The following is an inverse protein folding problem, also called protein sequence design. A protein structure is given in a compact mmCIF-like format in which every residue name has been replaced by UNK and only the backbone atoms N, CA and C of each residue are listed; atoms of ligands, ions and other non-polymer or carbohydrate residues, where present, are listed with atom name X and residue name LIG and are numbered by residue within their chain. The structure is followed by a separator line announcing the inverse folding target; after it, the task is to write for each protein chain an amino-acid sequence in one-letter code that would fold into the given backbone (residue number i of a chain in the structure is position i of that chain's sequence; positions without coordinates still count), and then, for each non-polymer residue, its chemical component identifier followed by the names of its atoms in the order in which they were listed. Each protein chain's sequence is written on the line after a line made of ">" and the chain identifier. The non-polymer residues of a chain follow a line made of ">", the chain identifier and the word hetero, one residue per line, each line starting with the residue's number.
data_IF_937440740074
#
_entry.id   IF_937440740074
#
_cell.length_a   1.000
_cell.length_b   1.000
_cell.length_c   1.000
_cell.angle_alpha   90.00
_cell.angle_beta   90.00
_cell.angle_gamma   90.00
#
_symmetry.space_group_name_H-M   'P 1'
#
loop_
_entity.id
_entity.type
_entity.pdbx_description
1 polymer ?
#
# COMPACT_ATOMS: atom_id res chain seq x y z
N UNK A 1 5.62 24.68 -4.56
CA UNK A 1 5.70 23.92 -4.11
C UNK A 1 6.65 22.65 -4.02
N UNK A 2 7.32 21.93 -3.28
CA UNK A 2 8.00 20.83 -3.40
C UNK A 2 8.14 19.97 -3.88
N UNK A 3 7.45 18.96 -4.79
CA UNK A 3 7.04 17.87 -5.60
C UNK A 3 8.22 16.78 -4.56
N UNK A 4 7.33 16.50 -3.23
CA UNK A 4 8.26 15.33 -2.33
C UNK A 4 8.40 13.86 -3.54
N UNK A 5 7.48 13.53 -4.46
CA UNK A 5 7.48 12.10 -4.92
C UNK A 5 8.66 11.79 -5.59
N UNK A 6 9.99 12.68 -5.76
CA UNK A 6 11.19 12.28 -6.46
C UNK A 6 12.00 11.86 -5.06
N UNK A 7 11.57 11.97 -3.71
CA UNK A 7 12.17 11.65 -2.78
C UNK A 7 12.01 9.89 -1.96
N UNK A 8 11.36 9.68 -2.46
CA UNK A 8 10.97 8.09 -2.11
C UNK A 8 10.89 6.93 -3.15
N UNK A 9 11.30 7.65 -4.64
CA UNK A 9 11.52 6.85 -5.76
C UNK A 9 12.58 5.42 -5.60
N UNK A 10 13.72 6.04 -4.37
CA UNK A 10 14.86 4.88 -4.16
C UNK A 10 15.03 4.60 -2.67
N UNK A 11 13.48 5.03 -1.92
CA UNK A 11 13.56 4.80 -0.78
C UNK A 11 13.06 3.17 -0.37
N UNK A 12 14.23 2.71 0.73
CA UNK A 12 14.13 1.02 1.23
C UNK A 12 12.30 1.23 1.32
N UNK A 13 11.75 -0.07 1.33
CA UNK A 13 10.30 -0.31 2.00
C UNK A 13 10.19 -0.28 3.18
N UNK A 14 11.19 -0.43 3.82
CA UNK A 14 10.62 -0.22 5.37
C UNK A 14 10.94 1.17 6.03
N UNK A 15 12.19 1.99 4.66
CA UNK A 15 11.58 3.97 4.89
C UNK A 15 10.46 4.03 4.60
N UNK A 16 9.90 3.88 3.53
CA UNK A 16 8.86 4.27 3.06
C UNK A 16 7.58 4.33 4.37
N UNK A 17 7.34 2.56 4.99
CA UNK A 17 6.77 2.71 5.94
C UNK A 17 6.65 3.23 7.51
N UNK A 18 8.28 3.44 7.57
CA UNK A 18 8.17 4.06 9.01
C UNK A 18 7.65 6.17 8.69
N UNK A 19 8.11 6.16 7.22
CA UNK A 19 6.92 7.46 6.87
C UNK A 19 5.33 7.70 7.14
N UNK A 20 4.85 6.82 6.53
CA UNK A 20 3.41 6.16 6.46
C UNK A 20 2.91 5.81 7.86
N UNK A 21 3.46 5.70 8.87
CA UNK A 21 3.77 4.83 10.37
C UNK A 21 3.26 6.66 11.22
N UNK A 22 4.30 7.21 10.37
CA UNK A 22 4.31 9.14 10.83
C UNK A 22 2.81 9.82 10.45
N UNK A 23 2.13 9.19 9.67
CA UNK A 23 1.16 9.74 8.87
C UNK A 23 2.02 10.84 7.39
N UNK A 24 3.11 10.58 7.16
CA UNK A 24 3.06 10.96 5.57
C UNK A 24 2.83 10.50 4.24
N UNK A 25 1.35 11.58 4.32
CA UNK A 25 0.98 11.24 3.48
C UNK A 25 1.57 11.22 1.67
N UNK A 26 2.42 11.51 1.14
CA UNK A 26 3.59 12.13 0.11
C UNK A 26 3.65 10.43 0.20
N UNK A 27 4.45 9.45 1.62
CA UNK A 27 4.85 8.15 1.17
C UNK A 27 3.71 7.62 1.46
N UNK A 28 2.88 7.21 1.74
CA UNK A 28 1.35 6.46 1.42
C UNK A 28 0.44 6.76 0.07
N UNK A 29 0.76 8.07 -0.61
CA UNK A 29 0.16 7.83 -1.94
C UNK A 29 2.13 7.62 -2.80
N UNK A 30 2.89 7.29 -2.75
CA UNK A 30 3.94 6.38 -3.19
C UNK A 30 3.80 4.99 -3.08
N UNK A 31 3.73 4.52 -2.01
CA UNK A 31 2.90 3.16 -2.01
C UNK A 31 1.50 2.34 -2.64
N UNK A 32 1.20 3.45 -2.81
CA UNK A 32 -0.35 3.40 -3.36
C UNK A 32 -0.03 3.30 -5.04
N UNK A 33 0.75 4.21 -5.40
CA UNK A 33 1.52 4.26 -6.74
C UNK A 33 2.07 2.93 -7.14
N UNK A 34 3.18 2.58 -6.16
CA UNK A 34 3.89 1.34 -6.29
C UNK A 34 3.36 0.00 -6.32
N UNK A 35 2.07 -0.17 -5.48
CA UNK A 35 1.60 -1.57 -5.50
C UNK A 35 0.45 -1.61 -5.75
N UNK A 36 -0.67 -0.81 -6.25
CA UNK A 36 -2.03 -0.50 -6.29
C UNK A 36 -1.98 -1.38 -7.93
N UNK A 37 -1.12 -1.22 -8.83
CA UNK A 37 -1.25 -1.78 -9.94
C UNK A 37 -1.24 -3.45 -9.49
N UNK A 38 -0.17 -4.01 -8.59
CA UNK A 38 0.08 -4.61 -8.33
C UNK A 38 -0.72 -5.73 -7.67
N UNK A 39 -1.22 -4.97 -6.90
CA UNK A 39 -2.08 -5.83 -5.99
C UNK A 39 -3.79 -5.80 -7.28
N UNK A 40 -3.81 -4.84 -7.99
CA UNK A 40 -5.37 -4.57 -8.75
C UNK A 40 -4.88 -6.30 -9.75
N UNK A 41 -3.83 -5.97 -10.21
CA UNK A 41 -4.09 -7.72 -11.29
C UNK A 41 -4.04 -8.62 -10.15
N UNK A 42 -3.39 -8.80 -8.91
CA UNK A 42 -3.58 -10.00 -7.77
C UNK A 42 -4.89 -10.25 -7.77
N UNK A 43 -5.97 -9.50 -7.43
CA UNK A 43 -6.87 -9.66 -6.76
C UNK A 43 -8.00 -10.10 -8.25
N UNK A 44 -8.04 -8.98 -9.52
CA UNK A 44 -8.36 -9.67 -10.64
C UNK A 44 -8.51 -10.75 -11.01
N UNK A 45 -6.90 -11.57 -10.94
CA UNK A 45 -7.14 -12.69 -11.12
C UNK A 45 -7.52 -14.41 -10.50
N UNK A 46 -7.79 -13.65 -9.16
CA UNK A 46 -8.51 -14.39 -8.27
C UNK A 46 -10.18 -13.99 -8.36
N UNK A 47 -10.40 -12.87 -9.07
CA UNK A 47 -12.01 -12.62 -8.52
C UNK A 47 -12.31 -12.59 -10.18
N UNK A 48 -11.82 -12.53 -11.09
CA UNK A 48 -12.27 -12.25 -11.87
C UNK A 48 -13.15 -11.26 -12.49
N UNK A 49 -13.22 -10.29 -11.74
CA UNK A 49 -14.24 -8.78 -11.41
C UNK A 49 -13.55 -7.76 -11.50
N UNK A 50 -13.50 -6.93 -12.10
CA UNK A 50 -12.84 -5.76 -12.09
C UNK A 50 -13.06 -4.82 -11.27
N UNK A 51 -14.59 -4.52 -11.12
CA UNK A 51 -15.01 -3.88 -10.42
C UNK A 51 -14.88 -4.55 -8.23
N UNK A 52 -14.72 -5.54 -8.54
CA UNK A 52 -14.40 -6.54 -6.77
C UNK A 52 -13.09 -6.17 -6.86
N UNK A 53 -12.27 -6.09 -7.70
CA UNK A 53 -10.97 -6.40 -7.42
C UNK A 53 -10.12 -4.31 -7.07
N UNK A 54 -11.27 -3.57 -7.73
CA UNK A 54 -10.63 -2.61 -7.45
C UNK A 54 -10.99 -1.76 -5.72
N UNK A 55 -12.16 -2.64 -5.40
CA UNK A 55 -12.78 -2.41 -3.78
C UNK A 55 -12.19 -3.09 -2.90
N UNK A 56 -11.45 -4.47 -3.32
CA UNK A 56 -10.27 -5.12 -2.29
C UNK A 56 -8.89 -3.79 -2.60
N UNK A 57 -8.63 -3.56 -3.89
CA UNK A 57 -7.34 -2.93 -3.21
C UNK A 57 -7.56 -1.09 -2.40
N UNK A 58 -8.89 -0.78 -3.26
CA UNK A 58 -9.02 0.28 -2.12
C UNK A 58 -9.19 0.00 -0.39
N UNK A 59 -9.71 -1.60 -0.18
CA UNK A 59 -10.24 -1.65 1.08
C UNK A 59 -8.57 -1.85 1.73
N UNK A 60 -7.51 -2.07 1.50
CA UNK A 60 -6.51 -2.54 1.80
C UNK A 60 -6.17 -1.46 2.21
N UNK A 61 -5.77 -0.35 1.39
CA UNK A 61 -4.98 0.80 1.39
C UNK A 61 -6.19 1.94 2.39
N UNK A 62 -7.02 1.78 2.19
CA UNK A 62 -7.61 2.63 3.30
C UNK A 62 -7.37 1.52 4.57
N UNK A 63 -7.52 0.39 4.94
CA UNK A 63 -6.78 -0.06 6.15
C UNK A 63 -5.55 0.43 6.71
N UNK A 64 -4.90 0.34 5.54
CA UNK A 64 -3.00 0.84 5.74
C UNK A 64 -2.83 1.76 6.47
N UNK A 65 -3.77 2.65 6.04
CA UNK A 65 -4.02 4.57 6.40
C UNK A 65 -4.52 4.20 8.08
N UNK A 66 -5.95 3.86 7.27
CA UNK A 66 -6.50 3.79 9.11
C UNK A 66 -5.78 2.96 10.29
N UNK A 67 -5.05 2.36 9.75
CA UNK A 67 -4.26 1.38 11.14
C UNK A 67 -2.65 1.56 10.92
N UNK A 68 -2.40 2.46 10.27
CA UNK A 68 -0.60 3.08 9.85
C UNK A 68 -0.15 3.38 10.93
N UNK A 69 -0.51 3.62 12.61
CA UNK A 69 0.09 3.69 13.40
C UNK A 69 0.43 2.19 14.53
N UNK A 70 -0.38 1.20 14.05
CA UNK A 70 0.09 -0.30 14.42
C UNK A 70 0.66 -0.67 14.01
N UNK A 71 1.33 -0.89 12.56
CA UNK A 71 1.85 -1.13 11.46
C UNK A 71 3.15 -1.43 12.66
N UNK A 72 3.58 -3.08 12.90
CA UNK A 72 4.45 -3.35 13.66
C UNK A 72 5.84 -3.78 12.51
N UNK A 73 7.21 -2.54 12.43
CA UNK A 73 8.02 -2.80 11.97
C UNK A 73 8.29 -4.50 10.85
N UNK A 74 8.08 -5.32 11.74
CA UNK A 74 8.74 -7.11 11.26
C UNK A 74 7.70 -7.23 10.08
N UNK A 75 6.47 -6.88 9.93
CA UNK A 75 5.98 -7.57 8.76
C UNK A 75 6.14 -6.75 7.30
N UNK A 76 6.64 -6.98 6.15
CA UNK A 76 6.98 -6.62 5.02
C UNK A 76 5.31 -6.46 4.52
N UNK A 77 5.18 -4.87 3.61
CA UNK A 77 4.05 -4.81 3.17
C UNK A 77 3.86 -5.56 2.10
N UNK A 78 4.44 -6.36 1.63
CA UNK A 78 4.15 -7.07 0.27
C UNK A 78 3.29 -7.79 1.20
N UNK A 79 3.94 -8.93 2.42
CA UNK A 79 3.11 -9.72 3.54
C UNK A 79 1.71 -9.13 4.03
N UNK A 80 1.75 -7.93 4.28
CA UNK A 80 0.58 -7.69 4.82
C UNK A 80 -0.71 -7.73 3.74
N UNK A 81 -0.28 -6.95 2.57
CA UNK A 81 -0.48 -6.58 1.15
C UNK A 81 -1.76 -7.97 0.72
N UNK A 82 -0.53 -8.89 0.93
CA UNK A 82 -0.51 -10.50 0.47
C UNK A 82 -1.88 -11.17 1.07
N UNK A 83 -1.65 -10.57 2.66
CA UNK A 83 -1.92 -11.69 3.43
C UNK A 83 -3.41 -10.96 3.44
N UNK A 84 -3.83 -9.94 3.62
CA UNK A 84 -4.94 -9.02 3.60
C UNK A 84 -6.17 -9.47 1.92
N UNK A 85 -5.59 -9.45 1.07
CA UNK A 85 -5.84 -9.44 -0.69
C UNK A 85 -6.40 -11.16 -0.47
N UNK A 86 -5.96 -11.92 0.60
CA UNK A 86 -6.34 -13.49 0.32
C UNK A 86 -7.07 -14.03 1.35
N UNK A 87 -7.73 -12.97 2.58
CA UNK A 87 -8.81 -13.30 3.05
C UNK A 87 -10.41 -12.59 2.53
#
# INVERSE_FOLDING_TARGET
>A
MLDKSAQYTNTDDEKLFSFIEKGDKGAFTQAYDRYHKLLYVLAYRYLMNADMAEDVVQHVFARLWEFRSELHVGISLKNYLFTMTKN
#
